data_IF_954115379776
#
_entry.id   IF_954115379776
#
_cell.length_a   1.000
_cell.length_b   1.000
_cell.length_c   1.000
_cell.angle_alpha   90.00
_cell.angle_beta   90.00
_cell.angle_gamma   90.00
#
_symmetry.space_group_name_H-M   'P 1'
#
loop_
_entity.id
_entity.type
_entity.pdbx_description
1 polymer ?
#
# COMPACT_ATOMS: atom_id res chain seq x y z
N UNK A 1 -36.10 -55.59 68.58
CA UNK A 1 -34.98 -56.37 67.99
C UNK A 1 -34.49 -55.73 67.43
N UNK A 2 -33.49 -55.01 67.39
CA UNK A 2 -32.36 -55.10 67.84
C UNK A 2 -31.50 -55.69 66.32
N UNK A 3 -30.42 -54.46 65.63
CA UNK A 3 -29.54 -55.59 65.30
C UNK A 3 -28.55 -53.89 65.00
N UNK A 4 -27.57 -53.82 65.64
CA UNK A 4 -25.98 -53.57 65.77
C UNK A 4 -25.80 -53.01 64.23
N UNK A 5 -24.71 -52.13 64.47
CA UNK A 5 -23.48 -51.68 63.70
C UNK A 5 -22.83 -50.39 64.47
N UNK A 6 -21.51 -50.63 65.21
CA UNK A 6 -20.20 -50.31 64.85
C UNK A 6 -19.69 -48.85 64.65
N UNK A 7 -18.47 -48.97 66.22
CA UNK A 7 -17.77 -47.67 65.77
C UNK A 7 -16.62 -48.03 65.45
N UNK A 8 -16.53 -46.76 64.16
CA UNK A 8 -14.78 -46.54 64.11
C UNK A 8 -15.00 -45.20 63.68
N UNK A 9 -14.23 -44.16 64.57
CA UNK A 9 -13.46 -43.05 63.67
C UNK A 9 -12.26 -43.18 63.43
N UNK A 10 -10.91 -42.45 62.59
CA UNK A 10 -11.36 -41.03 62.69
C UNK A 10 -10.84 -40.09 61.65
N UNK A 11 -11.34 -38.70 61.17
CA UNK A 11 -10.48 -37.77 60.92
C UNK A 11 -9.26 -37.82 59.50
N UNK A 12 -9.64 -37.62 58.48
CA UNK A 12 -8.79 -35.74 58.18
C UNK A 12 -9.67 -35.12 57.07
N UNK A 13 -10.02 -33.96 56.98
CA UNK A 13 -10.48 -33.24 55.45
C UNK A 13 -9.18 -33.04 54.53
N UNK A 14 -9.16 -33.21 53.57
CA UNK A 14 -8.24 -32.77 52.86
C UNK A 14 -8.77 -31.15 52.04
N UNK A 15 -7.82 -30.35 52.76
CA UNK A 15 -8.11 -29.30 51.88
C UNK A 15 -7.88 -29.09 50.64
N UNK A 16 -8.41 -28.95 49.52
CA UNK A 16 -8.15 -28.41 48.56
C UNK A 16 -8.04 -27.20 48.00
N UNK A 17 -6.55 -26.58 48.03
CA UNK A 17 -5.75 -25.44 47.56
C UNK A 17 -6.47 -25.17 46.04
N UNK A 18 -7.45 -24.61 45.82
CA UNK A 18 -7.77 -23.99 44.56
C UNK A 18 -6.94 -22.67 44.52
N UNK A 19 -5.99 -23.40 43.50
CA UNK A 19 -4.95 -22.07 43.15
C UNK A 19 -5.49 -21.25 42.03
N UNK A 20 -5.74 -20.31 42.55
CA UNK A 20 -6.77 -19.24 41.39
C UNK A 20 -5.54 -18.76 40.61
N UNK A 21 -5.86 -19.58 39.51
CA UNK A 21 -4.71 -18.93 38.18
C UNK A 21 -5.37 -17.40 38.08
N UNK A 22 -4.21 -16.26 37.98
CA UNK A 22 -4.83 -15.02 38.16
C UNK A 22 -4.87 -15.01 36.61
N UNK A 23 -6.89 -14.80 36.60
CA UNK A 23 -7.27 -14.27 34.86
C UNK A 23 -6.32 -13.22 34.45
N UNK A 24 -5.10 -13.07 33.58
CA UNK A 24 -5.12 -11.81 32.89
C UNK A 24 -6.42 -11.16 32.02
N UNK A 25 -6.94 -10.87 33.00
CA UNK A 25 -7.85 -9.38 32.34
C UNK A 25 -6.94 -8.23 32.20
N UNK A 26 -6.14 -8.35 30.65
CA UNK A 26 -5.38 -7.41 30.42
C UNK A 26 -6.32 -5.89 29.53
N UNK A 27 -7.19 -5.16 30.55
CA UNK A 27 -7.65 -4.45 29.77
C UNK A 27 -7.14 -2.95 30.83
N UNK A 28 -6.52 -2.18 29.97
CA UNK A 28 -5.78 -0.85 30.87
C UNK A 28 -4.95 -0.86 31.14
N UNK A 29 -3.90 -0.95 30.36
CA UNK A 29 -2.44 -0.36 31.20
C UNK A 29 -1.77 0.73 29.81
N UNK A 30 -2.09 1.66 29.84
CA UNK A 30 -1.90 2.77 28.93
C UNK A 30 -1.50 3.75 30.28
N UNK A 31 -0.04 4.60 29.94
CA UNK A 31 0.22 5.44 31.18
C UNK A 31 -0.70 6.88 30.30
N UNK A 32 -1.62 7.09 31.42
CA UNK A 32 -2.71 7.87 31.20
C UNK A 32 -1.84 9.51 31.22
N UNK A 33 -1.09 9.80 31.39
CA UNK A 33 0.47 11.09 31.26
C UNK A 33 0.60 11.06 30.40
N UNK A 34 0.93 10.21 29.04
CA UNK A 34 1.18 10.00 27.36
C UNK A 34 0.24 10.46 27.05
N UNK A 35 0.26 10.80 25.44
CA UNK A 35 -0.80 10.70 24.56
C UNK A 35 -0.44 9.13 23.86
N UNK A 36 -2.04 8.88 23.24
CA UNK A 36 -2.55 7.43 23.35
C UNK A 36 -2.02 7.08 21.73
N UNK A 37 -1.31 7.69 21.37
CA UNK A 37 -0.10 7.27 20.57
C UNK A 37 1.06 7.28 21.03
N UNK A 38 1.67 7.14 22.02
CA UNK A 38 2.84 6.62 22.63
C UNK A 38 3.11 5.54 22.53
N UNK A 39 4.32 5.25 22.17
CA UNK A 39 4.92 4.02 22.11
C UNK A 39 4.42 2.78 22.97
N UNK A 40 4.27 3.64 24.88
CA UNK A 40 4.13 2.96 25.91
C UNK A 40 3.23 2.39 26.04
N UNK A 41 1.76 3.31 25.82
CA UNK A 41 0.49 3.12 25.46
C UNK A 41 0.09 2.12 24.21
N UNK A 42 0.91 1.83 23.39
CA UNK A 42 0.77 -0.01 22.32
C UNK A 42 0.75 -0.96 23.31
N UNK A 43 -0.85 -1.74 23.25
CA UNK A 43 -1.05 -2.65 23.48
C UNK A 43 -0.40 -4.35 23.30
N UNK A 44 0.02 -3.88 21.89
CA UNK A 44 1.02 -5.21 21.50
C UNK A 44 2.53 -5.80 21.44
N UNK A 45 2.84 -4.05 21.95
CA UNK A 45 5.07 -3.89 21.62
C UNK A 45 4.97 -3.75 23.06
N UNK A 46 4.10 -2.66 23.47
CA UNK A 46 4.19 -1.81 24.58
C UNK A 46 6.15 -0.93 24.46
N UNK A 47 5.87 -0.51 23.40
CA UNK A 47 7.34 -0.34 22.86
C UNK A 47 8.49 -1.35 23.34
N UNK A 48 8.52 -2.13 23.24
CA UNK A 48 9.48 -3.43 23.63
C UNK A 48 10.70 -3.54 22.20
N UNK A 49 11.66 -3.10 22.08
CA UNK A 49 12.21 -3.25 20.74
C UNK A 49 12.75 -4.70 20.47
N UNK A 50 12.07 -5.72 21.10
CA UNK A 50 12.56 -6.85 21.00
C UNK A 50 11.02 -7.41 19.92
N UNK A 51 9.95 -7.53 20.26
CA UNK A 51 9.11 -7.50 19.71
C UNK A 51 8.89 -6.70 18.34
N UNK A 52 8.97 -5.18 18.31
CA UNK A 52 9.87 -4.07 17.27
C UNK A 52 10.68 -5.14 15.90
N UNK A 53 11.69 -5.53 16.32
CA UNK A 53 12.78 -5.90 15.75
C UNK A 53 12.24 -7.28 15.25
N UNK A 54 11.60 -8.06 15.93
CA UNK A 54 11.07 -9.25 14.87
C UNK A 54 9.71 -9.42 13.90
N UNK A 55 9.11 -8.42 14.50
CA UNK A 55 7.86 -7.41 13.56
C UNK A 55 8.64 -6.69 12.28
N UNK A 56 10.24 -6.34 12.00
CA UNK A 56 10.45 -5.83 11.06
C UNK A 56 10.17 -4.06 11.46
N UNK A 57 10.11 -3.82 12.41
CA UNK A 57 9.49 -2.32 12.90
C UNK A 57 10.63 -1.63 13.20
N UNK A 58 11.59 -0.51 12.47
CA UNK A 58 12.75 0.44 13.39
C UNK A 58 12.18 0.92 13.93
N UNK A 59 10.77 2.10 14.33
CA UNK A 59 10.40 2.88 15.65
C UNK A 59 9.51 2.81 15.25
N UNK A 60 8.89 3.49 16.38
CA UNK A 60 7.21 4.00 16.02
C UNK A 60 6.95 5.67 16.41
N UNK A 61 7.55 6.47 16.21
CA UNK A 61 7.89 7.66 15.94
C UNK A 61 9.26 8.24 15.61
N UNK A 62 8.91 9.78 16.04
CA UNK A 62 10.82 10.68 15.91
C UNK A 62 11.44 10.99 14.70
N UNK A 63 11.31 10.30 13.89
CA UNK A 63 11.44 9.99 12.54
C UNK A 63 11.02 11.55 11.45
N UNK A 64 11.69 11.86 10.77
CA UNK A 64 11.15 12.85 10.07
C UNK A 64 10.25 12.71 8.75
N UNK A 65 9.03 13.79 8.58
CA UNK A 65 8.23 13.18 7.86
C UNK A 65 7.14 14.44 7.40
N UNK A 66 7.34 14.73 5.92
CA UNK A 66 6.66 15.65 5.60
C UNK A 66 7.47 16.97 5.95
N UNK A 67 7.17 18.02 6.06
CA UNK A 67 8.11 18.90 5.69
C UNK A 67 8.69 19.24 7.15
N UNK A 68 8.62 18.20 8.03
CA UNK A 68 9.29 18.26 9.68
C UNK A 68 10.15 17.40 9.91
N UNK A 69 10.94 17.92 10.51
CA UNK A 69 12.18 17.03 11.14
C UNK A 69 12.23 16.10 11.65
N UNK A 70 10.67 15.79 12.37
CA UNK A 70 9.99 14.79 13.41
C UNK A 70 8.93 14.52 13.59
N UNK A 71 7.92 13.74 13.43
CA UNK A 71 6.83 13.24 13.68
C UNK A 71 5.95 13.87 14.65
N UNK A 72 6.45 14.68 15.82
CA UNK A 72 6.39 15.21 17.22
C UNK A 72 5.55 16.52 16.44
N UNK A 73 6.57 17.05 15.35
CA UNK A 73 5.78 18.15 14.59
C UNK A 73 4.16 18.17 14.19
N UNK A 74 4.29 17.00 13.23
CA UNK A 74 3.03 16.64 13.09
C UNK A 74 1.79 16.11 13.94
N UNK A 75 2.09 15.43 15.19
CA UNK A 75 1.47 15.16 16.54
C UNK A 75 0.58 16.32 17.04
N UNK A 76 1.98 17.83 17.15
CA UNK A 76 1.72 18.62 17.49
C UNK A 76 0.52 19.29 16.72
N UNK A 77 0.20 19.29 15.54
CA UNK A 77 -0.68 19.73 14.65
C UNK A 77 -1.95 18.91 14.35
N UNK A 78 -1.29 17.54 14.47
CA UNK A 78 -3.11 16.85 14.34
C UNK A 78 -3.33 16.55 15.72
N UNK A 79 -3.36 16.94 16.83
CA UNK A 79 -3.03 16.28 17.94
C UNK A 79 -4.36 15.86 18.22
N UNK A 80 -5.39 16.17 17.52
CA UNK A 80 -6.69 15.11 17.84
C UNK A 80 -6.80 14.12 16.91
N UNK A 81 -6.00 13.80 16.21
CA UNK A 81 -5.85 12.52 15.41
C UNK A 81 -5.12 11.58 16.22
N UNK A 82 -4.57 11.28 16.89
CA UNK A 82 -3.83 10.60 17.32
C UNK A 82 -2.77 8.96 16.34
N UNK A 83 -2.16 9.94 15.65
CA UNK A 83 -1.56 9.44 14.55
C UNK A 83 -0.39 8.21 15.03
N UNK A 84 -0.88 7.09 14.77
CA UNK A 84 0.16 5.62 15.20
C UNK A 84 1.23 5.78 14.38
N UNK A 85 2.62 6.14 14.25
CA UNK A 85 3.90 6.19 13.33
C UNK A 85 4.68 5.09 13.53
N UNK A 86 4.84 4.60 12.76
CA UNK A 86 5.71 3.62 12.46
C UNK A 86 6.65 3.26 10.95
N UNK A 87 8.14 3.21 11.29
CA UNK A 87 8.70 3.01 10.47
C UNK A 87 9.69 1.58 10.33
N UNK A 88 9.45 1.40 8.86
CA UNK A 88 9.58 -0.22 8.52
C UNK A 88 11.36 0.23 8.09
N UNK A 89 11.86 -1.06 7.14
CA UNK A 89 12.53 -1.08 6.32
C UNK A 89 12.34 -0.17 5.03
N UNK A 90 11.40 -0.06 4.71
CA UNK A 90 10.82 0.78 3.19
C UNK A 90 10.26 1.88 3.61
N UNK A 91 9.64 1.99 4.66
CA UNK A 91 8.66 3.30 4.87
C UNK A 91 8.57 3.62 5.92
N UNK A 92 7.82 5.01 5.75
CA UNK A 92 7.19 5.79 7.21
C UNK A 92 5.96 5.78 7.16
N UNK A 93 5.35 5.70 7.88
CA UNK A 93 4.00 5.40 7.39
C UNK A 93 3.16 5.82 8.64
N UNK A 94 2.17 6.79 8.67
CA UNK A 94 1.39 7.74 9.83
C UNK A 94 -0.25 6.82 9.68
N UNK A 95 -0.50 6.57 11.13
CA UNK A 95 -2.10 5.87 10.88
C UNK A 95 -2.63 6.73 11.82
N UNK A 96 -3.73 7.58 11.77
CA UNK A 96 -4.87 8.26 12.20
C UNK A 96 -6.01 7.48 12.31
N UNK A 97 -6.01 6.51 12.15
CA UNK A 97 -7.59 5.57 12.22
C UNK A 97 -7.92 5.64 13.47
N UNK A 98 -9.19 5.32 13.52
CA UNK A 98 -10.31 5.00 14.64
C UNK A 98 -10.47 3.73 15.09
N UNK A 99 -10.43 2.94 15.80
CA UNK A 99 -11.22 1.41 15.69
C UNK A 99 -12.40 0.64 14.79
N UNK A 100 -12.00 -0.39 13.90
CA UNK A 100 -12.58 -0.67 12.94
C UNK A 100 -13.58 -2.37 13.87
N UNK A 101 -14.93 -2.23 13.37
CA UNK A 101 -15.72 -2.92 13.47
C UNK A 101 -15.03 -4.72 12.64
N UNK A 102 -15.17 -5.61 13.04
CA UNK A 102 -14.68 -6.44 11.64
C UNK A 102 -15.79 -7.74 11.94
N UNK A 103 -16.80 -7.24 10.59
CA UNK A 103 -17.88 -8.22 10.20
C UNK A 103 -17.15 -9.74 10.06
N UNK A 104 -17.96 -10.80 10.33
CA UNK A 104 -17.89 -12.22 10.16
C UNK A 104 -17.17 -12.46 8.29
N UNK A 105 -18.01 -12.06 8.00
CA UNK A 105 -17.82 -11.58 5.85
C UNK A 105 -15.96 -11.31 5.68
N UNK A 106 -15.64 -10.88 6.99
CA UNK A 106 -14.28 -10.05 6.65
C UNK A 106 -13.11 -10.79 7.48
N UNK A 107 -13.62 -11.29 8.26
CA UNK A 107 -12.62 -12.11 9.53
C UNK A 107 -12.20 -12.98 8.54
N UNK A 108 -12.81 -13.86 7.36
CA UNK A 108 -11.75 -14.57 6.75
C UNK A 108 -10.39 -13.83 5.85
N UNK A 109 -10.83 -12.61 5.50
CA UNK A 109 -10.22 -12.25 4.55
C UNK A 109 -8.66 -11.65 5.66
N UNK A 110 -8.82 -11.11 6.68
CA UNK A 110 -7.94 -10.56 7.58
C UNK A 110 -7.20 -11.44 8.38
N UNK A 111 -7.38 -12.67 8.19
CA UNK A 111 -7.11 -13.81 9.05
C UNK A 111 -5.08 -14.25 8.81
N UNK A 112 -5.09 -14.23 7.59
CA UNK A 112 -3.98 -14.41 7.13
C UNK A 112 -3.03 -13.11 7.95
N UNK A 113 -3.43 -11.87 7.71
CA UNK A 113 -2.78 -10.82 8.18
C UNK A 113 -2.54 -10.96 9.32
N UNK A 114 -3.47 -11.70 10.51
CA UNK A 114 -3.32 -11.00 11.73
C UNK A 114 -2.77 -12.01 11.99
N UNK A 115 -2.77 -13.48 11.38
CA UNK A 115 -1.61 -14.98 12.28
C UNK A 115 -0.09 -13.98 11.67
N UNK A 116 -0.33 -13.51 10.47
CA UNK A 116 1.25 -12.97 10.26
C UNK A 116 1.89 -12.24 11.59
N UNK A 117 0.92 -10.95 11.85
CA UNK A 117 1.32 -10.14 12.70
C UNK A 117 1.49 -10.73 14.24
N UNK A 118 1.01 -12.30 14.47
CA UNK A 118 0.57 -13.11 15.63
C UNK A 118 1.84 -13.39 15.81
N UNK A 119 2.40 -13.78 15.34
CA UNK A 119 4.19 -15.10 15.09
C UNK A 119 4.39 -13.84 16.07
N UNK A 120 5.06 -12.53 15.67
CA UNK A 120 5.66 -11.60 15.82
C UNK A 120 5.37 -11.06 17.50
N UNK A 121 4.02 -10.86 17.47
CA UNK A 121 3.48 -9.95 18.42
C UNK A 121 2.49 -10.75 19.30
N UNK A 122 2.75 -12.04 19.83
CA UNK A 122 1.72 -12.50 20.63
C UNK A 122 0.68 -12.56 21.79
N UNK A 123 0.22 -11.29 21.67
CA UNK A 123 -0.72 -10.26 21.97
C UNK A 123 -2.00 -10.69 21.15
N UNK A 124 -1.62 -10.59 20.24
CA UNK A 124 -2.75 -11.08 19.08
C UNK A 124 -3.11 -12.25 19.20
N UNK A 125 -4.41 -12.20 19.17
CA UNK A 125 -4.99 -13.74 19.07
C UNK A 125 -6.35 -13.40 18.08
N UNK A 126 -6.09 -13.32 16.66
CA UNK A 126 -6.24 -13.48 15.40
C UNK A 126 -8.11 -14.12 15.86
N UNK A 127 -7.95 -15.47 16.14
CA UNK A 127 -9.51 -15.93 16.17
C UNK A 127 -10.58 -14.92 17.62
N UNK A 128 -9.92 -14.59 18.07
CA UNK A 128 -10.85 -13.24 19.27
C UNK A 128 -11.24 -12.27 18.86
N UNK A 129 -10.34 -11.61 17.96
CA UNK A 129 -10.52 -10.10 17.44
C UNK A 129 -11.60 -10.17 16.47
N UNK A 130 -12.72 -9.19 17.71
CA UNK A 130 -13.87 -8.50 16.91
C UNK A 130 -13.87 -7.19 16.24
N UNK A 131 -12.91 -6.16 17.03
CA UNK A 131 -12.34 -5.15 16.80
C UNK A 131 -10.67 -4.87 16.44
N UNK A 132 -10.42 -4.28 15.49
CA UNK A 132 -9.47 -3.68 15.24
C UNK A 132 -8.89 -2.37 15.71
N UNK A 133 -8.07 -2.49 17.09
CA UNK A 133 -7.81 -1.05 17.47
C UNK A 133 -6.67 -0.24 16.59
N UNK A 134 -6.82 0.77 17.34
CA UNK A 134 -5.52 1.77 16.10
C UNK A 134 -4.32 1.25 15.91
N UNK A 135 -3.95 0.44 17.12
CA UNK A 135 -2.25 0.20 17.03
C UNK A 135 -2.72 -1.03 15.89
N UNK A 136 -3.04 -2.10 16.35
CA UNK A 136 -3.42 -3.30 15.13
C UNK A 136 -3.39 -2.72 13.49
N UNK A 137 -4.10 -1.48 13.32
CA UNK A 137 -4.59 -1.42 12.20
C UNK A 137 -3.65 -0.64 11.65
N UNK A 138 -2.78 -0.24 12.41
CA UNK A 138 -1.44 0.51 12.08
C UNK A 138 -0.54 -0.30 11.47
N UNK A 139 -0.04 -0.86 12.24
CA UNK A 139 0.61 -2.47 11.97
C UNK A 139 0.15 -3.46 10.83
N UNK A 140 -0.98 -3.41 10.81
CA UNK A 140 -1.43 -3.83 9.36
C UNK A 140 -0.96 -2.90 8.26
N UNK A 141 -1.23 -1.73 7.92
CA UNK A 141 -0.90 -0.99 6.96
C UNK A 141 0.36 -1.17 6.99
N UNK A 142 1.58 -1.16 7.82
CA UNK A 142 2.88 -1.09 7.79
C UNK A 142 3.33 -2.42 6.98
N UNK A 143 2.67 -3.78 7.33
CA UNK A 143 3.29 -4.61 6.77
C UNK A 143 2.23 -5.21 5.73
N UNK A 144 1.04 -4.17 5.12
CA UNK A 144 0.76 -3.98 3.84
C UNK A 144 1.69 -3.44 3.18
N UNK A 145 1.99 -2.20 3.07
CA UNK A 145 3.36 -1.47 2.96
C UNK A 145 4.64 -2.29 1.79
N UNK A 146 5.09 -3.19 2.65
CA UNK A 146 6.19 -4.28 2.69
C UNK A 146 5.52 -5.52 1.80
N UNK A 147 4.69 -5.83 1.84
CA UNK A 147 3.73 -6.92 1.18
C UNK A 147 4.20 -6.22 -0.27
N UNK A 148 3.25 -5.01 -0.64
CA UNK A 148 3.56 -4.60 -1.82
C UNK A 148 4.76 -4.08 -2.24
N UNK A 149 5.68 -3.53 -1.49
CA UNK A 149 7.25 -3.55 -1.93
C UNK A 149 7.70 -4.74 -2.28
N UNK A 150 7.69 -6.01 -1.67
CA UNK A 150 8.26 -7.05 -2.19
C UNK A 150 7.72 -7.62 -3.26
N UNK A 151 6.13 -7.58 -3.71
CA UNK A 151 5.45 -7.82 -5.11
C UNK A 151 6.08 -6.86 -6.27
N UNK A 152 6.41 -5.09 -5.93
CA UNK A 152 6.73 -4.51 -6.84
C UNK A 152 8.09 -4.91 -7.58
N UNK A 153 9.05 -4.97 -6.76
CA UNK A 153 9.82 -5.58 -6.99
C UNK A 153 10.55 -6.84 -7.28
N UNK A 154 9.33 -7.93 -7.31
CA UNK A 154 9.04 -8.67 -8.14
C UNK A 154 8.61 -8.51 -9.22
N UNK A 155 7.72 -7.67 -9.62
CA UNK A 155 7.04 -7.23 -10.97
C UNK A 155 8.46 -6.80 -12.15
N UNK A 156 9.38 -5.93 -10.76
CA UNK A 156 10.13 -4.75 -11.92
C UNK A 156 11.48 -6.07 -11.91
N UNK A 157 11.73 -6.98 -11.31
CA UNK A 157 12.65 -8.30 -11.68
C UNK A 157 13.91 -7.66 -10.66
N UNK A 158 13.54 -6.55 -9.31
CA UNK A 158 15.12 -6.41 -9.18
C UNK A 158 14.84 -6.18 -7.61
N UNK A 159 15.87 -6.05 -6.59
CA UNK A 159 16.24 -6.25 -4.94
C UNK A 159 16.72 -4.75 -4.62
N UNK A 160 16.65 -4.65 -3.11
CA UNK A 160 16.85 -3.41 -2.52
C UNK A 160 18.95 -3.54 -2.97
N UNK A 161 19.37 -4.37 -3.36
CA UNK A 161 20.69 -4.75 -3.74
C UNK A 161 21.12 -4.01 -5.00
N UNK A 162 20.38 -3.47 -5.59
CA UNK A 162 20.42 -2.98 -6.79
C UNK A 162 20.56 -1.56 -6.91
N UNK A 163 19.92 -0.48 -6.10
CA UNK A 163 19.93 0.34 -5.81
C UNK A 163 21.29 0.81 -5.39
N UNK A 164 21.37 2.40 -5.56
CA UNK A 164 22.28 2.77 -4.66
C UNK A 164 22.02 2.95 -3.59
N UNK A 165 23.42 3.30 -2.77
CA UNK A 165 23.23 3.79 -1.27
C UNK A 165 23.00 5.06 -0.62
N UNK A 166 22.72 5.60 -1.58
CA UNK A 166 22.77 7.02 -1.99
C UNK A 166 23.88 8.24 -1.48
N UNK A 167 25.25 7.62 -1.29
CA UNK A 167 26.44 8.54 -0.64
C UNK A 167 27.06 8.91 -1.95
N UNK A 168 27.02 8.20 -3.06
CA UNK A 168 26.69 8.81 -4.51
C UNK A 168 25.57 9.10 -5.43
N UNK A 169 25.49 10.11 -5.93
CA UNK A 169 24.79 10.88 -6.58
C UNK A 169 24.27 9.41 -7.41
N UNK A 170 25.88 9.16 -8.68
CA UNK A 170 25.59 8.05 -9.65
C UNK A 170 26.44 7.06 -9.01
N UNK A 171 26.23 5.59 -9.61
CA UNK A 171 27.12 4.28 -9.52
C UNK A 171 27.48 4.91 -11.41
N UNK A 172 28.68 5.08 -11.52
CA UNK A 172 28.60 5.21 -13.22
C UNK A 172 29.42 3.96 -13.65
N UNK A 173 29.25 2.86 -13.18
CA UNK A 173 29.95 0.88 -13.38
C UNK A 173 28.47 0.41 -14.01
N UNK A 174 27.66 0.86 -14.04
CA UNK A 174 26.52 -0.11 -14.74
C UNK A 174 24.99 0.99 -15.26
N UNK A 175 23.89 0.48 -15.20
CA UNK A 175 22.53 0.69 -15.45
C UNK A 175 22.22 1.95 -14.40
N UNK A 176 21.50 2.85 -14.83
CA UNK A 176 21.08 4.03 -13.77
C UNK A 176 20.11 3.35 -13.28
N UNK A 177 20.01 3.52 -11.72
CA UNK A 177 19.27 2.64 -11.09
C UNK A 177 18.37 4.25 -10.21
N UNK A 178 18.83 5.05 -10.07
CA UNK A 178 18.35 6.35 -9.41
C UNK A 178 19.42 6.71 -8.61
N UNK A 179 19.02 7.59 -7.04
CA UNK A 179 20.05 8.21 -6.80
C UNK A 179 20.10 7.82 -5.05
N UNK A 180 19.01 6.85 -4.61
CA UNK A 180 18.95 6.49 -3.64
C UNK A 180 18.47 4.88 -3.60
N UNK A 181 18.32 4.17 -1.97
CA UNK A 181 17.76 2.92 -1.90
C UNK A 181 16.89 2.29 -2.08
N UNK A 182 15.96 3.80 -1.46
CA UNK A 182 14.04 3.47 -1.93
C UNK A 182 13.96 3.52 -3.33
N UNK A 183 14.09 2.40 -3.80
CA UNK A 183 13.36 2.45 -5.41
C UNK A 183 13.88 3.16 -6.34
N UNK A 184 15.35 4.14 -5.80
CA UNK A 184 15.61 5.03 -6.36
C UNK A 184 15.61 6.59 -5.99
N UNK A 185 14.71 6.18 -5.29
CA UNK A 185 14.79 7.92 -4.34
C UNK A 185 16.02 7.78 -3.26
N UNK A 186 16.20 8.94 -2.52
CA UNK A 186 17.31 8.76 -0.88
C UNK A 186 16.52 8.75 -0.07
N UNK A 187 15.00 8.96 0.17
CA UNK A 187 14.16 8.98 1.03
C UNK A 187 13.27 8.33 0.95
N UNK A 188 13.11 7.53 2.29
CA UNK A 188 12.08 5.96 2.65
C UNK A 188 10.58 6.89 1.78
N UNK A 189 9.67 6.18 1.11
CA UNK A 189 8.62 6.64 0.55
C UNK A 189 7.17 6.99 1.82
N UNK A 190 6.76 8.08 2.04
CA UNK A 190 5.54 8.45 3.12
C UNK A 190 4.82 8.00 2.73
N UNK A 191 3.77 7.78 3.68
CA UNK A 191 2.43 7.22 4.08
C UNK A 191 1.04 7.99 4.82
N UNK A 192 0.63 8.85 4.73
CA UNK A 192 -0.58 9.42 5.70
C UNK A 192 -1.71 8.88 5.63
N UNK A 193 -2.53 7.99 6.80
CA UNK A 193 -3.89 7.95 6.54
C UNK A 193 -4.51 8.78 7.66
N UNK A 194 -5.27 9.38 7.23
CA UNK A 194 -6.90 9.87 8.54
C UNK A 194 -7.94 9.36 7.91
N UNK A 195 -8.71 9.66 9.83
CA UNK A 195 -9.88 9.46 9.60
C UNK A 195 -11.21 10.23 8.61
N UNK A 196 -10.58 11.54 8.57
CA UNK A 196 -11.40 12.59 8.56
C UNK A 196 -10.67 13.52 6.93
N UNK A 197 -11.99 13.62 6.06
CA UNK A 197 -11.29 14.69 4.70
C UNK A 197 -10.91 16.33 5.36
N UNK A 198 -11.48 16.77 6.35
CA UNK A 198 -10.88 17.92 7.43
C UNK A 198 -9.19 17.47 7.29
N UNK A 199 -9.33 16.71 8.49
CA UNK A 199 -7.78 16.63 8.38
C UNK A 199 -7.15 16.36 7.65
N UNK A 200 -7.01 15.81 6.72
CA UNK A 200 -6.56 15.75 5.24
C UNK A 200 -6.39 16.74 4.20
N UNK A 201 -7.06 17.72 4.64
CA UNK A 201 -7.21 18.74 3.71
C UNK A 201 -6.17 20.04 4.29
N UNK A 202 -6.27 20.05 6.41
CA UNK A 202 -5.98 20.77 7.04
C UNK A 202 -4.51 20.71 6.63
N UNK A 203 -3.98 19.82 7.02
CA UNK A 203 -2.47 18.78 6.47
C UNK A 203 -1.94 19.14 5.34
N UNK A 204 -2.82 18.85 4.26
CA UNK A 204 -2.37 19.25 3.09
C UNK A 204 -2.35 20.76 2.69
N UNK A 205 -3.05 21.39 3.09
CA UNK A 205 -2.70 23.10 3.19
C UNK A 205 -1.74 22.85 3.60
N UNK A 206 -1.59 23.27 4.63
CA UNK A 206 -0.25 23.60 5.84
C UNK A 206 0.72 23.14 5.64
N UNK A 207 0.59 22.03 5.45
CA UNK A 207 2.64 21.56 4.59
C UNK A 207 2.62 21.53 3.21
N UNK A 208 1.53 21.55 2.28
CA UNK A 208 2.06 21.96 0.98
C UNK A 208 1.46 22.96 0.15
N UNK A 209 0.60 23.65 0.82
CA UNK A 209 -0.27 24.54 -0.06
C UNK A 209 -1.52 24.45 -0.46
N UNK A 210 -1.79 22.94 -0.72
CA UNK A 210 -2.70 22.29 -1.58
C UNK A 210 -4.15 22.22 -1.25
N UNK A 211 -5.29 22.82 -1.94
CA UNK A 211 -6.43 22.92 -1.85
C UNK A 211 -7.22 21.59 -1.99
N UNK A 212 -7.05 20.32 -2.42
CA UNK A 212 -7.78 19.41 -2.71
C UNK A 212 -7.93 19.06 -1.85
N UNK A 213 -9.42 18.23 -1.95
CA UNK A 213 -10.22 17.39 -1.14
C UNK A 213 -10.32 15.75 -1.07
N UNK A 214 -9.59 15.14 -2.03
CA UNK A 214 -8.84 13.84 -1.80
C UNK A 214 -7.61 13.58 -1.50
N UNK A 215 -7.23 12.56 -1.54
CA UNK A 215 -6.11 11.55 -1.91
C UNK A 215 -5.40 12.40 -2.42
N UNK A 216 -3.92 12.12 -2.23
CA UNK A 216 -3.48 12.61 -2.64
C UNK A 216 -1.74 12.55 -2.96
N UNK A 217 -1.18 12.17 -4.10
CA UNK A 217 0.36 11.99 -3.89
C UNK A 217 1.22 13.16 -4.07
N UNK A 218 2.82 13.47 -3.67
CA UNK A 218 3.03 14.29 -3.85
C UNK A 218 4.70 14.17 -3.72
N UNK A 219 5.07 15.25 -4.57
CA UNK A 219 7.04 14.69 -4.42
C UNK A 219 7.79 16.09 -3.41
N UNK A 220 8.35 15.85 -2.23
CA UNK A 220 9.31 16.39 -1.55
C UNK A 220 10.58 16.27 -2.17
N UNK A 221 10.51 17.57 -2.76
CA UNK A 221 12.10 17.52 -3.50
C UNK A 221 12.94 17.99 -2.82
N UNK A 222 12.85 18.49 -1.55
CA UNK A 222 14.24 18.92 -0.88
C UNK A 222 14.58 17.69 0.34
N UNK A 223 14.22 16.65 0.65
CA UNK A 223 14.08 15.07 1.10
C UNK A 223 14.41 14.13 0.04
N UNK A 224 13.68 14.42 -1.15
CA UNK A 224 13.97 13.05 -2.23
C UNK A 224 12.99 11.91 -1.85
N UNK A 225 11.87 12.59 -1.28
CA UNK A 225 10.33 11.54 -0.98
C UNK A 225 9.42 11.80 -1.69
N UNK A 226 8.95 10.81 -1.87
CA UNK A 226 7.46 10.40 -2.56
C UNK A 226 6.66 10.51 -1.14
N UNK A 227 5.16 10.99 -1.30
CA UNK A 227 4.62 11.23 0.01
C UNK A 227 3.32 11.29 -0.61
N UNK A 228 2.07 10.14 0.15
CA UNK A 228 1.11 9.97 0.13
C UNK A 228 0.10 10.37 1.31
N UNK A 229 -0.98 10.89 0.86
CA UNK A 229 -1.80 11.07 2.30
C UNK A 229 -3.05 10.95 1.48
N UNK A 230 -4.07 9.57 2.59
CA UNK A 230 -4.99 9.49 2.27
C UNK A 230 -6.30 9.66 3.34
N UNK A 231 -7.50 9.74 3.26
CA UNK A 231 -8.23 9.87 3.69
C UNK A 231 -9.41 8.74 3.88
N UNK A 232 -10.19 8.43 4.60
CA UNK A 232 -11.75 7.56 4.75
C UNK A 232 -12.94 8.56 4.61
N UNK A 233 -12.47 9.49 4.45
CA UNK A 233 -13.78 10.77 4.31
C UNK A 233 -14.26 10.47 2.51
N UNK A 234 -13.65 9.77 1.84
CA UNK A 234 -13.28 10.19 0.08
C UNK A 234 -14.00 8.33 -0.08
N UNK A 235 -15.37 8.53 -0.62
CA UNK A 235 -16.03 7.14 -1.27
C UNK A 235 -16.66 6.37 -0.14
N UNK A 236 -15.77 5.17 -0.45
CA UNK A 236 -16.49 3.98 0.76
C UNK A 236 -14.87 3.64 1.19
N UNK A 237 -14.15 4.62 1.43
CA UNK A 237 -12.82 4.12 2.25
C UNK A 237 -13.14 4.10 3.94
N UNK A 238 -13.99 4.31 4.31
CA UNK A 238 -14.76 4.09 5.98
C UNK A 238 -14.20 2.22 5.94
N UNK A 239 -15.00 1.95 4.78
CA UNK A 239 -14.72 -0.04 4.56
C UNK A 239 -12.73 -0.15 4.36
N UNK A 240 -12.94 -1.42 5.26
CA UNK A 240 -11.43 -1.80 5.17
C UNK A 240 -10.93 -2.25 3.98
N UNK A 241 -11.63 -3.02 3.21
CA UNK A 241 -11.31 -3.31 1.66
C UNK A 241 -11.42 -2.45 0.60
N UNK A 242 -12.17 -1.57 0.75
CA UNK A 242 -12.24 -0.44 0.46
C UNK A 242 -10.58 0.20 0.59
N UNK A 243 -10.14 0.63 1.49
CA UNK A 243 -9.38 1.42 2.06
C UNK A 243 -7.72 0.72 1.61
N UNK A 244 -8.15 -0.61 1.71
CA UNK A 244 -6.41 -1.47 1.44
C UNK A 244 -6.42 -1.01 0.06
N UNK A 245 -7.69 -1.16 -0.61
CA UNK A 245 -7.58 -1.59 -2.05
C UNK A 245 -7.02 -0.09 -2.69
N UNK A 246 -7.35 1.13 -2.01
CA UNK A 246 -7.30 2.59 -2.49
C UNK A 246 -5.65 2.79 -1.79
N UNK A 247 -5.05 2.04 -0.86
CA UNK A 247 -4.13 2.51 -0.68
C UNK A 247 -2.71 1.46 -1.23
N UNK A 248 -3.25 0.31 -1.68
CA UNK A 248 -2.31 -0.31 -2.61
C UNK A 248 -2.31 0.39 -4.01
N UNK A 249 -3.49 0.50 -4.48
CA UNK A 249 -3.80 1.35 -6.02
C UNK A 249 -2.81 2.93 -5.94
N UNK A 250 -2.84 3.83 -4.68
CA UNK A 250 -2.10 4.82 -4.45
C UNK A 250 -0.33 4.28 -4.39
N UNK A 251 -0.02 3.84 -3.65
CA UNK A 251 1.09 3.29 -3.31
C UNK A 251 1.80 2.54 -4.35
N UNK A 252 1.35 2.13 -5.24
CA UNK A 252 1.79 1.30 -6.36
C UNK A 252 2.35 1.82 -7.27
N UNK A 253 1.32 3.00 -7.45
CA UNK A 253 1.89 4.24 -8.09
C UNK A 253 2.80 4.98 -7.53
N UNK A 254 2.90 5.15 -6.63
CA UNK A 254 4.22 6.19 -5.88
C UNK A 254 5.63 5.55 -6.22
N UNK A 255 5.08 3.75 -5.92
CA UNK A 255 6.35 3.36 -6.14
C UNK A 255 7.20 3.02 -7.77
N UNK A 256 5.95 3.26 -8.33
CA UNK A 256 6.23 3.41 -9.95
C UNK A 256 7.23 4.56 -10.33
N UNK A 257 6.76 5.41 -9.93
CA UNK A 257 7.24 7.19 -9.74
C UNK A 257 8.53 6.73 -9.61
N UNK A 258 8.75 6.33 -8.29
CA UNK A 258 9.82 6.16 -7.30
C UNK A 258 11.24 5.08 -8.13
N UNK A 259 10.79 4.35 -8.80
CA UNK A 259 11.85 3.62 -9.49
C UNK A 259 12.64 4.27 -10.69
N UNK A 260 13.98 4.19 -10.47
CA UNK A 260 14.97 4.96 -10.81
C UNK A 260 14.61 6.29 -10.58
N UNK A 261 13.94 6.87 -9.57
CA UNK A 261 14.13 8.21 -9.37
C UNK A 261 13.01 8.77 -10.31
N UNK A 262 11.82 9.99 -9.71
CA UNK A 262 11.08 10.68 -9.96
C UNK A 262 11.32 11.72 -11.04
N UNK A 263 12.17 11.60 -11.99
CA UNK A 263 12.31 12.86 -12.65
C UNK A 263 11.61 13.19 -13.94
N UNK A 264 10.61 12.32 -14.45
CA UNK A 264 9.63 12.58 -15.52
C UNK A 264 8.44 11.57 -14.89
N UNK A 265 7.37 11.94 -15.73
CA UNK A 265 6.04 11.06 -15.86
C UNK A 265 6.19 9.54 -17.01
N UNK A 266 6.19 8.57 -16.55
CA UNK A 266 5.97 7.39 -17.63
C UNK A 266 4.37 7.53 -18.47
N UNK A 267 4.10 6.39 -18.99
CA UNK A 267 2.96 6.43 -19.93
C UNK A 267 1.74 6.15 -18.73
N UNK A 268 0.67 6.85 -18.82
CA UNK A 268 -0.46 7.15 -18.05
C UNK A 268 -1.02 5.16 -18.17
N UNK A 269 -1.49 4.94 -19.07
CA UNK A 269 -1.58 3.56 -19.18
C UNK A 269 -0.99 2.03 -18.30
N UNK A 270 0.13 2.78 -18.24
CA UNK A 270 0.79 1.85 -17.28
C UNK A 270 0.37 1.46 -15.64
N UNK A 271 0.80 3.21 -15.30
CA UNK A 271 0.41 3.91 -14.14
C UNK A 271 -0.78 3.13 -13.52
N UNK A 272 -1.80 3.14 -14.35
CA UNK A 272 -2.81 3.27 -14.24
C UNK A 272 -3.72 2.01 -13.78
N UNK A 273 -3.39 0.91 -15.55
CA UNK A 273 -3.25 -0.23 -15.80
C UNK A 273 -2.60 -1.13 -14.45
N UNK A 274 -1.58 -1.20 -13.71
CA UNK A 274 -0.75 -1.64 -12.37
C UNK A 274 -1.77 -1.91 -11.33
N UNK A 275 -1.79 0.10 -11.17
CA UNK A 275 -2.46 0.09 -10.10
C UNK A 275 -4.34 -0.84 -9.88
N UNK A 276 -4.58 -0.45 -11.02
CA UNK A 276 -6.14 -1.19 -11.40
C UNK A 276 -6.23 -2.70 -10.59
N UNK A 277 -4.66 -3.40 -11.40
CA UNK A 277 -4.60 -4.91 -11.51
C UNK A 277 -4.45 -5.05 -9.91
N UNK A 278 -3.17 -4.64 -9.31
CA UNK A 278 -2.53 -4.54 -7.59
C UNK A 278 -4.61 -4.59 -7.33
N UNK A 279 -4.91 -3.60 -7.21
CA UNK A 279 -5.89 -2.90 -6.29
C UNK A 279 -7.20 -4.36 -6.31
N UNK A 280 -7.39 -4.36 -7.30
CA UNK A 280 -8.72 -5.36 -7.89
C UNK A 280 -7.98 -6.81 -7.45
N UNK A 281 -6.52 -7.16 -7.46
CA UNK A 281 -6.65 -8.44 -6.91
C UNK A 281 -7.00 -9.07 -5.20
N UNK A 282 -7.05 -7.50 -4.27
CA UNK A 282 -7.41 -7.40 -2.92
C UNK A 282 -9.40 -7.73 -2.89
N UNK A 283 -9.82 -6.45 -3.81
CA UNK A 283 -11.27 -6.54 -3.55
C UNK A 283 -12.13 -6.15 -5.19
N UNK A 284 -12.38 -6.98 -6.09
CA UNK A 284 -12.69 -6.08 -7.33
C UNK A 284 -13.92 -5.15 -7.49
N UNK A 285 -14.72 -5.10 -5.92
CA UNK A 285 -16.00 -4.54 -5.73
C UNK A 285 -15.71 -3.02 -5.55
N UNK A 286 -14.08 -2.71 -5.12
CA UNK A 286 -13.54 -1.20 -5.38
C UNK A 286 -12.76 -0.70 -6.26
N UNK A 287 -12.91 0.11 -6.64
CA UNK A 287 -12.11 1.01 -7.51
C UNK A 287 -11.72 2.24 -7.37
N UNK A 288 -10.16 2.38 -7.34
CA UNK A 288 -9.84 3.99 -7.34
C UNK A 288 -9.21 4.26 -8.65
N UNK A 289 -9.69 5.80 -8.89
CA UNK A 289 -10.00 6.58 -10.25
C UNK A 289 -8.95 7.95 -10.02
N UNK A 290 -7.82 8.20 -10.67
CA UNK A 290 -6.68 9.40 -10.76
C UNK A 290 -8.04 10.24 -10.96
N UNK A 291 -8.34 11.62 -10.77
CA UNK A 291 -8.70 12.48 -11.21
C UNK A 291 -7.33 13.64 -11.33
N UNK A 292 -7.69 14.80 -12.44
CA UNK A 292 -6.89 15.56 -12.70
C UNK A 292 -6.87 17.09 -12.30
N UNK A 293 -6.15 18.19 -12.09
CA UNK A 293 -6.75 19.59 -11.54
C UNK A 293 -7.78 19.69 -12.80
N UNK A 294 -8.94 19.84 -12.87
CA UNK A 294 -9.94 20.50 -13.66
C UNK A 294 -11.01 19.34 -14.37
N UNK A 295 -10.72 17.97 -13.84
CA UNK A 295 -11.48 16.77 -14.39
C UNK A 295 -11.44 16.25 -13.22
N UNK A 296 -12.60 15.66 -12.51
CA UNK A 296 -13.05 14.61 -11.68
C UNK A 296 -12.98 13.44 -11.85
N UNK A 297 -12.32 12.33 -10.76
CA UNK A 297 -12.14 11.10 -11.05
C UNK A 297 -13.51 10.16 -11.33
N UNK A 298 -13.79 9.45 -12.26
CA UNK A 298 -14.65 8.60 -12.56
C UNK A 298 -14.96 8.04 -11.23
N UNK A 299 -15.95 7.44 -11.78
CA UNK A 299 -16.52 6.51 -10.45
C UNK A 299 -17.51 4.99 -11.16
N UNK A 300 -16.89 4.26 -10.69
CA UNK A 300 -17.71 2.81 -10.56
C UNK A 300 -17.36 1.79 -9.56
N UNK A 301 -18.87 1.50 -9.01
CA UNK A 301 -19.17 0.16 -8.61
C UNK A 301 -18.83 -1.29 -9.32
N UNK A 302 -18.47 -1.23 -9.99
CA UNK A 302 -18.87 -2.62 -10.64
C UNK A 302 -17.47 -3.22 -10.23
N UNK A 303 -18.10 -4.53 -10.51
CA UNK A 303 -16.82 -5.74 -9.85
C UNK A 303 -16.79 -6.42 -11.01
N UNK A 304 -17.43 -6.40 -11.62
CA UNK A 304 -16.96 -7.81 -12.92
C UNK A 304 -16.54 -6.42 -14.39
N UNK A 305 -15.07 -6.35 -14.55
CA UNK A 305 -14.56 -5.61 -15.43
C UNK A 305 -14.39 -6.47 -16.70
N UNK A 306 -14.73 -7.96 -16.66
CA UNK A 306 -14.81 -8.99 -17.51
C UNK A 306 -15.50 -8.49 -19.08
N UNK A 307 -16.51 -8.59 -18.65
CA UNK A 307 -17.93 -8.10 -19.36
C UNK A 307 -17.69 -7.00 -20.40
N UNK A 308 -17.37 -5.81 -19.88
CA UNK A 308 -17.38 -4.72 -20.22
C UNK A 308 -16.18 -4.44 -21.33
N UNK A 309 -14.71 -5.17 -20.88
CA UNK A 309 -14.15 -5.15 -21.39
C UNK A 309 -14.10 -6.40 -22.95
N UNK A 310 -14.37 -7.04 -22.79
CA UNK A 310 -14.83 -8.24 -23.92
C UNK A 310 -15.69 -7.67 -24.97
N UNK A 311 -17.17 -6.38 -24.46
CA UNK A 311 -17.86 -5.84 -25.22
C UNK A 311 -17.16 -5.20 -26.16
N UNK A 312 -16.33 -4.29 -25.29
CA UNK A 312 -15.83 -3.06 -26.46
C UNK A 312 -14.82 -4.11 -27.14
N UNK A 313 -14.28 -4.97 -26.87
CA UNK A 313 -13.40 -5.89 -27.80
C UNK A 313 -14.45 -5.94 -28.84
N UNK A 314 -15.39 -6.68 -28.74
CA UNK A 314 -16.33 -7.04 -29.80
C UNK A 314 -16.66 -6.28 -30.76
N UNK A 315 -16.83 -4.88 -30.37
CA UNK A 315 -17.13 -3.89 -31.31
C UNK A 315 -15.83 -3.31 -31.66
N UNK A 316 -14.79 -4.25 -31.86
CA UNK A 316 -13.99 -2.49 -31.68
C UNK A 316 -13.59 -1.30 -31.62
N UNK A 317 -14.45 -1.07 -30.57
CA UNK A 317 -14.44 -0.33 -29.61
C UNK A 317 -13.41 0.39 -28.83
N UNK A 318 -12.47 -0.62 -28.27
CA UNK A 318 -11.49 -0.33 -27.15
C UNK A 318 -10.26 0.35 -27.85
N UNK A 319 -9.90 1.29 -27.23
CA UNK A 319 -8.72 1.87 -27.11
C UNK A 319 -7.39 1.49 -27.87
N UNK A 320 -6.56 1.26 -29.05
CA UNK A 320 -5.39 0.84 -29.25
C UNK A 320 -4.19 1.31 -28.74
N UNK A 321 -3.32 0.43 -27.98
CA UNK A 321 -2.24 1.01 -27.32
C UNK A 321 -1.65 2.17 -27.96
N UNK A 322 -1.54 2.73 -29.40
CA UNK A 322 -1.02 3.53 -29.67
C UNK A 322 -1.83 4.80 -30.05
N UNK A 323 -3.06 4.77 -29.22
CA UNK A 323 -3.86 5.90 -28.93
C UNK A 323 -3.36 6.37 -27.10
N UNK A 324 -3.48 4.99 -26.55
CA UNK A 324 -3.11 5.15 -24.87
C UNK A 324 -1.63 5.94 -24.43
N UNK A 325 -0.58 5.66 -25.14
CA UNK A 325 0.62 6.15 -25.39
C UNK A 325 0.67 7.56 -25.69
N UNK A 326 -0.45 8.12 -25.78
CA UNK A 326 -0.08 9.71 -25.98
C UNK A 326 -1.09 10.25 -25.23
N UNK A 327 -2.29 9.54 -24.50
CA UNK A 327 -2.58 10.31 -23.35
C UNK A 327 -1.70 10.62 -22.64
N UNK A 328 -2.03 12.19 -22.02
CA UNK A 328 -0.90 13.01 -21.09
C UNK A 328 -1.06 13.05 -19.80
N UNK A 329 -2.83 13.19 -19.68
CA UNK A 329 -3.45 13.71 -18.57
C UNK A 329 -4.33 12.50 -17.91
N UNK A 330 -5.01 12.35 -16.75
CA UNK A 330 -5.22 11.00 -15.71
C UNK A 330 -6.90 11.29 -15.70
N UNK A 331 -6.92 12.42 -16.39
CA UNK A 331 -8.97 13.47 -16.53
C UNK A 331 -8.65 13.03 -18.07
N UNK A 332 -8.17 12.74 -19.01
CA UNK A 332 -8.50 12.38 -20.44
C UNK A 332 -9.02 10.57 -20.53
N UNK A 333 -8.86 9.94 -19.81
CA UNK A 333 -9.17 8.39 -19.40
C UNK A 333 -10.32 8.26 -19.32
N UNK A 334 -11.09 7.55 -20.02
CA UNK A 334 -12.61 7.44 -20.08
C UNK A 334 -12.62 6.32 -19.20
N UNK A 335 -14.36 5.86 -18.77
CA UNK A 335 -14.52 4.60 -17.71
C UNK A 335 -13.86 3.33 -18.84
N UNK A 336 -14.65 3.87 -20.26
CA UNK A 336 -14.28 2.28 -21.35
C UNK A 336 -12.42 2.34 -21.26
N UNK A 337 -11.88 3.42 -21.19
CA UNK A 337 -10.25 3.16 -20.99
C UNK A 337 -9.39 2.46 -20.29
N UNK A 338 -10.51 2.66 -18.97
CA UNK A 338 -9.78 2.17 -17.59
C UNK A 338 -9.90 0.36 -18.00
N UNK A 339 -11.22 -0.05 -18.57
CA UNK A 339 -11.57 -1.18 -18.58
C UNK A 339 -10.06 -2.06 -19.36
N UNK A 340 -9.96 -0.86 -20.45
CA UNK A 340 -8.76 -1.75 -21.33
C UNK A 340 -7.33 -1.45 -20.65
N UNK A 341 -7.02 -0.64 -20.27
CA UNK A 341 -5.66 -0.37 -19.68
C UNK A 341 -5.32 -1.77 -18.54
N UNK A 342 -6.45 -1.89 -17.56
CA UNK A 342 -6.52 -2.84 -16.48
C UNK A 342 -6.34 -4.00 -17.24
N UNK A 343 -7.00 -4.46 -18.54
CA UNK A 343 -7.46 -5.52 -19.04
C UNK A 343 -5.59 -6.09 -20.13
N UNK A 344 -5.21 -4.81 -20.40
CA UNK A 344 -3.73 -5.26 -21.24
C UNK A 344 -2.94 -5.59 -20.25
N UNK A 345 -3.13 -4.95 -18.56
CA UNK A 345 -1.89 -5.44 -17.89
C UNK A 345 -2.55 -7.02 -17.21
N UNK A 346 -3.54 -7.13 -17.20
CA UNK A 346 -3.74 -8.49 -16.86
C UNK A 346 -3.28 -9.59 -18.16
N UNK A 347 -3.42 -9.44 -18.74
CA UNK A 347 -2.82 -10.18 -20.22
C UNK A 347 -1.76 -10.09 -19.78
N UNK A 348 -0.82 -8.89 -20.00
CA UNK A 348 0.31 -8.85 -19.86
C UNK A 348 1.44 -10.04 -18.36
N UNK A 349 0.55 -9.18 -17.38
CA UNK A 349 0.95 -10.38 -16.21
C UNK A 349 0.57 -11.47 -15.80
N UNK A 350 -0.29 -12.11 -17.10
CA UNK A 350 -0.57 -13.88 -17.11
C UNK A 350 -0.19 -14.39 -18.27
N UNK A 351 0.26 -13.72 -19.42
CA UNK A 351 0.75 -14.41 -20.41
C UNK A 351 2.40 -13.42 -20.70
N UNK A 352 2.90 -12.70 -19.80
CA UNK A 352 4.28 -11.95 -20.53
C UNK A 352 4.67 -11.51 -19.39
N UNK A 353 4.91 -12.32 -18.03
CA UNK A 353 4.74 -11.87 -16.54
C UNK A 353 6.33 -10.81 -16.04
N UNK A 354 7.14 -10.90 -17.30
CA UNK A 354 8.19 -10.58 -17.09
C UNK A 354 8.21 -8.96 -17.94
N UNK A 355 7.37 -8.34 -18.76
CA UNK A 355 7.32 -7.52 -19.82
C UNK A 355 6.79 -6.32 -18.87
N UNK A 356 6.52 -6.13 -18.12
CA UNK A 356 5.98 -5.16 -17.46
C UNK A 356 7.33 -4.72 -16.63
N UNK A 357 8.53 -5.74 -15.96
CA UNK A 357 9.86 -4.90 -15.37
C UNK A 357 10.29 -4.46 -16.39
N UNK A 358 10.31 -5.51 -17.62
CA UNK A 358 11.34 -5.18 -18.79
C UNK A 358 11.35 -4.19 -19.71
N UNK A 359 9.87 -3.67 -19.54
CA UNK A 359 9.34 -1.96 -20.50
C UNK A 359 9.37 -1.09 -19.15
N UNK A 360 9.58 -1.35 -18.08
CA UNK A 360 9.70 0.09 -16.52
C UNK A 360 11.28 0.09 -17.01
N UNK A 361 11.70 -0.96 -17.12
CA UNK A 361 13.58 -1.10 -17.32
C UNK A 361 14.00 -0.29 -18.35
N UNK A 362 13.58 -0.06 -19.78
CA UNK A 362 14.03 0.23 -20.62
C UNK A 362 13.24 1.93 -20.54
N UNK A 363 12.54 2.49 -19.58
CA UNK A 363 11.55 4.02 -20.06
C UNK A 363 12.10 5.00 -18.88
N UNK A 364 12.31 3.78 -18.18
CA UNK A 364 12.78 4.83 -16.70
C UNK A 364 13.98 4.43 -16.67
N UNK A 365 14.78 5.70 -15.69
CA UNK A 365 16.31 5.89 -15.90
C UNK A 365 16.96 6.72 -17.22
N UNK A 366 15.99 6.80 -17.96
CA UNK A 366 16.64 7.43 -18.99
C UNK A 366 17.23 8.84 -18.78
N UNK A 367 18.67 8.58 -19.68
CA UNK A 367 19.45 10.25 -19.50
C UNK A 367 19.89 10.72 -20.76
N UNK A 368 20.49 12.11 -20.83
CA UNK A 368 20.88 12.54 -21.85
C UNK A 368 22.07 12.77 -21.86
N UNK A 369 23.15 13.15 -23.08
CA UNK A 369 24.54 12.89 -23.08
C UNK A 369 25.15 14.06 -21.69
N UNK A 370 24.92 14.57 -21.23
CA UNK A 370 25.20 15.21 -19.73
C UNK A 370 24.75 14.28 -18.53
N UNK A 371 24.33 13.24 -19.00
CA UNK A 371 23.58 11.94 -18.16
C UNK A 371 22.79 12.61 -17.00
N UNK A 372 22.27 13.74 -16.88
CA UNK A 372 20.52 14.54 -17.00
C UNK A 372 19.49 13.78 -16.97
N UNK A 373 18.89 13.37 -15.90
CA UNK A 373 17.64 12.19 -16.34
C UNK A 373 16.46 13.48 -17.53
N UNK A 374 15.94 12.42 -18.50
CA UNK A 374 15.37 13.07 -19.47
C UNK A 374 14.68 12.15 -20.00
N UNK A 375 13.71 12.25 -20.25
CA UNK A 375 11.98 11.22 -20.49
C UNK A 375 11.99 11.71 -22.06
N UNK A 376 12.86 12.04 -22.89
CA UNK A 376 12.69 12.99 -24.18
C UNK A 376 13.08 11.26 -25.50
N UNK A 377 12.39 11.39 -25.66
CA UNK A 377 12.29 9.87 -26.88
C UNK A 377 11.52 9.23 -26.29
N UNK A 378 10.63 8.76 -25.16
CA UNK A 378 9.92 7.87 -24.63
C UNK A 378 9.37 7.01 -25.56
N UNK A 379 8.48 7.60 -26.34
CA UNK A 379 7.51 7.03 -27.07
C UNK A 379 8.64 5.73 -27.74
N UNK A 380 9.13 6.14 -28.35
CA UNK A 380 10.38 5.43 -29.33
C UNK A 380 10.72 4.33 -28.52
N UNK A 381 10.86 4.39 -27.61
CA UNK A 381 12.14 3.40 -26.52
C UNK A 381 10.58 2.36 -26.29
N UNK A 382 10.00 3.22 -25.74
CA UNK A 382 8.62 2.25 -25.23
C UNK A 382 8.08 1.38 -26.46
N UNK A 383 8.15 1.65 -27.76
CA UNK A 383 7.76 0.69 -29.32
C UNK A 383 8.79 -0.39 -29.44
N UNK A 384 10.39 0.17 -29.12
CA UNK A 384 10.96 -0.56 -29.24
C UNK A 384 10.84 -1.97 -28.20
N UNK A 385 10.64 -1.40 -27.12
CA UNK A 385 10.47 -2.49 -25.79
C UNK A 385 9.46 -3.67 -26.18
N UNK A 386 8.40 -2.80 -26.87
CA UNK A 386 7.40 -4.21 -27.08
C UNK A 386 8.24 -4.85 -28.13
N UNK A 387 9.25 -4.59 -29.44
CA UNK A 387 9.43 -5.39 -30.66
C UNK A 387 11.05 -6.11 -30.12
N UNK A 388 11.56 -5.67 -28.92
CA UNK A 388 12.61 -6.56 -27.91
C UNK A 388 12.35 -7.84 -27.28
N UNK A 389 11.37 -6.95 -26.82
CA UNK A 389 10.75 -8.46 -25.52
C UNK A 389 9.81 -9.15 -25.72
N UNK A 390 8.73 -8.78 -26.27
CA UNK A 390 7.48 -9.48 -26.62
C UNK A 390 7.76 -9.46 -27.85
N UNK A 391 8.81 -9.23 -29.13
CA UNK A 391 7.91 -10.02 -30.42
C UNK A 391 7.30 -9.17 -31.50
N UNK A 392 6.57 -8.39 -30.77
CA UNK A 392 5.15 -7.88 -31.35
C UNK A 392 5.45 -6.55 -31.64
N UNK A 393 4.85 -5.49 -32.61
CA UNK A 393 4.41 -4.12 -32.62
C UNK A 393 3.55 -4.28 -31.53
N UNK A 394 3.44 -2.66 -31.61
CA UNK A 394 1.89 -2.63 -31.11
C UNK A 394 0.23 -3.11 -31.69
N UNK A 395 0.58 -2.79 -32.74
CA UNK A 395 -0.88 -3.65 -33.79
C UNK A 395 -0.94 -5.47 -33.37
N UNK A 396 0.05 -5.76 -33.47
CA UNK A 396 0.48 -7.21 -33.03
C UNK A 396 -0.17 -7.34 -31.81
N UNK A 397 0.09 -6.73 -30.50
CA UNK A 397 0.08 -6.44 -29.30
C UNK A 397 -1.37 -6.60 -29.36
N UNK A 398 -2.40 -5.11 -29.96
CA UNK A 398 -3.58 -5.23 -29.60
C UNK A 398 -4.44 -6.30 -29.72
N UNK A 399 -3.75 -6.99 -31.35
CA UNK A 399 -4.53 -8.21 -31.73
C UNK A 399 -4.24 -9.95 -30.59
N UNK A 400 -3.13 -9.59 -30.61
CA UNK A 400 -2.79 -10.95 -29.52
C UNK A 400 -3.57 -10.67 -28.09
N UNK A 401 -3.60 -9.36 -27.38
CA UNK A 401 -4.58 -9.02 -26.06
C UNK A 401 -6.31 -9.28 -26.71
N UNK A 402 -6.59 -8.54 -27.69
CA UNK A 402 -7.94 -8.45 -28.09
C UNK A 402 -8.38 -10.48 -28.31
N UNK A 403 -7.31 -10.77 -28.79
CA UNK A 403 -7.99 -12.32 -29.17
C UNK A 403 -7.92 -13.38 -27.69
N UNK A 404 -7.06 -13.14 -27.12
CA UNK A 404 -6.74 -13.16 -25.31
C UNK A 404 -7.99 -12.96 -24.45
N UNK A 405 -8.56 -11.60 -24.59
CA UNK A 405 -9.64 -11.40 -24.34
C UNK A 405 -11.53 -11.98 -24.42
N UNK A 406 -11.44 -12.22 -26.18
CA UNK A 406 -12.17 -13.32 -26.80
C UNK A 406 -12.17 -14.45 -26.01
N UNK A 407 -11.03 -15.09 -25.37
CA UNK A 407 -10.99 -16.30 -25.52
C UNK A 407 -11.18 -16.53 -23.49
N UNK A 408 -10.77 -15.68 -21.99
CA UNK A 408 -10.69 -15.14 -21.34
C UNK A 408 -11.95 -15.12 -20.50
N UNK A 409 -12.47 -13.78 -20.92
CA UNK A 409 -13.55 -12.84 -20.15
C UNK A 409 -15.12 -13.11 -20.72
#
# INVERSE_FOLDING_TARGET
>A
MEATRSRWGPSLAALLFLVAIPSHAQAQRGDRTKPANDPANCPHTAGDPKILKAAGILSLGGFPFGEEDSTAGIDEYLGSNDVRWIETAHFRIGVGLGPYRVSRKEKARLMDELQRLAVHMPSIKPEKIRVIDPWLRAYMYAQRAEDLWTKMQGILGVTDGDFPDGTKPWDTQGRYMGIGPFMGEKGKPEVLILSSQGACSDYLRNYFGLLTRMSQRWNILDRDVLHLVIHTGQGDLDEEAALHGHFVFNLSQQLLDAYKHYSYEIPIWLKEGLAHWLERSINPEHNTFNGSEGAAAIRTNKADWNRPTRALVQSSDSISLAQLVRIQGFGELELAHHYTVWSMIDFLMTEHPKFVGQLLDDIKGMVNEQFIDDGTGMDDKHRAAFKAHLGMTYAQFDRSWAAWVQEHY
#
